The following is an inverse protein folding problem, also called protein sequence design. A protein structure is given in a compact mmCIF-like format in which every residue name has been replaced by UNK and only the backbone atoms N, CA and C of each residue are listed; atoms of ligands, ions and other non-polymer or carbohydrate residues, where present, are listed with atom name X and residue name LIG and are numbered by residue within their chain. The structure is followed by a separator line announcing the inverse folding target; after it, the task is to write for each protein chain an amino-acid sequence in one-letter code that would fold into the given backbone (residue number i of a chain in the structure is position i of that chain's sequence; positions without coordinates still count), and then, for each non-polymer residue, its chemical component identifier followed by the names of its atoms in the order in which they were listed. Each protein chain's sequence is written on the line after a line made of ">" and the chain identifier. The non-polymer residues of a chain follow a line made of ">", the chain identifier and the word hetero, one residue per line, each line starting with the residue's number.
data_IF_826879195259
#
_entry.id   IF_826879195259
#
_cell.length_a   1.000
_cell.length_b   1.000
_cell.length_c   1.000
_cell.angle_alpha   90.00
_cell.angle_beta   90.00
_cell.angle_gamma   90.00
#
_symmetry.space_group_name_H-M   'P 1'
#
loop_
_entity.id
_entity.type
_entity.pdbx_description
1 polymer ?
#
# COMPACT_ATOMS: atom_id res chain seq x y z
N UNK A 1 4.73 1.46 -33.85
CA UNK A 1 5.79 2.60 -33.80
C UNK A 1 5.51 3.17 -32.16
N UNK A 2 6.64 3.80 -32.10
CA UNK A 2 6.98 4.23 -30.05
C UNK A 2 6.75 5.56 -30.67
N UNK A 3 5.44 5.88 -29.69
CA UNK A 3 5.40 7.49 -30.23
C UNK A 3 7.02 8.28 -29.32
N UNK A 4 7.54 8.80 -30.20
CA UNK A 4 8.63 9.89 -29.57
C UNK A 4 8.51 10.56 -28.18
N UNK A 5 8.94 10.64 -27.09
CA UNK A 5 8.73 11.55 -26.36
C UNK A 5 9.44 12.79 -26.59
N UNK A 6 8.66 13.74 -26.43
CA UNK A 6 9.02 15.11 -26.20
C UNK A 6 10.24 15.35 -25.62
N UNK A 7 11.10 15.29 -25.62
CA UNK A 7 12.91 15.12 -24.63
C UNK A 7 13.45 16.14 -24.26
N UNK A 8 12.50 17.59 -23.68
CA UNK A 8 13.08 17.86 -23.09
C UNK A 8 12.63 18.41 -22.03
N UNK A 9 11.39 18.15 -21.03
CA UNK A 9 10.41 18.13 -20.06
C UNK A 9 10.10 16.56 -19.35
N UNK A 10 10.22 16.32 -18.57
CA UNK A 10 9.92 15.25 -17.58
C UNK A 10 7.84 15.15 -17.56
N UNK A 11 7.84 13.99 -16.89
CA UNK A 11 6.60 13.51 -17.13
C UNK A 11 5.82 14.78 -16.57
N UNK A 12 4.59 15.29 -17.15
CA UNK A 12 4.11 16.17 -15.99
C UNK A 12 3.03 15.22 -14.90
N UNK A 13 3.22 15.55 -13.81
CA UNK A 13 2.65 15.34 -12.30
C UNK A 13 1.91 16.07 -11.81
N UNK A 14 0.80 15.90 -11.88
CA UNK A 14 -0.12 17.16 -11.16
C UNK A 14 -1.14 16.41 -9.47
N UNK A 15 -0.55 16.44 -8.63
CA UNK A 15 -1.10 16.32 -7.03
C UNK A 15 -2.00 17.15 -7.09
N UNK A 16 -3.22 16.85 -7.28
CA UNK A 16 -4.59 17.34 -6.81
C UNK A 16 -4.52 17.65 -4.90
N UNK A 17 -4.81 18.18 -4.81
CA UNK A 17 -4.75 18.92 -3.29
C UNK A 17 -5.98 19.14 -2.71
N UNK A 18 -6.51 18.92 -1.77
CA UNK A 18 -8.18 19.41 -1.05
C UNK A 18 -8.07 19.11 0.36
N UNK A 19 -8.99 19.95 0.51
CA UNK A 19 -9.12 20.39 1.91
C UNK A 19 -9.01 19.43 3.58
N UNK A 20 -8.53 19.20 4.25
CA UNK A 20 -8.15 18.13 5.17
C UNK A 20 -7.45 17.57 4.57
N UNK A 21 -6.46 17.58 4.03
CA UNK A 21 -5.17 16.45 3.14
C UNK A 21 -4.36 15.74 3.81
N UNK A 22 -4.32 14.47 3.95
CA UNK A 22 -3.45 13.34 4.41
C UNK A 22 -2.25 14.12 4.09
N UNK A 23 -1.15 14.75 4.63
CA UNK A 23 0.36 15.52 4.27
C UNK A 23 0.76 14.11 3.90
N UNK A 24 0.63 13.27 4.21
CA UNK A 24 1.78 11.86 3.75
C UNK A 24 1.51 11.43 2.45
N UNK A 25 0.61 11.19 2.41
CA UNK A 25 0.12 10.77 0.79
C UNK A 25 0.19 12.11 -0.47
N UNK A 26 0.29 12.97 -0.06
CA UNK A 26 1.23 13.95 -1.15
C UNK A 26 2.73 14.19 -0.98
N UNK A 27 3.43 14.32 0.04
CA UNK A 27 4.63 14.56 0.65
C UNK A 27 5.87 13.32 0.46
N UNK A 28 5.16 11.94 0.73
CA UNK A 28 5.47 10.98 0.68
C UNK A 28 6.09 10.64 -0.90
N UNK A 29 5.04 10.49 -1.87
CA UNK A 29 5.42 10.27 -3.43
C UNK A 29 6.33 11.64 -3.72
N UNK A 30 5.32 12.37 -3.64
CA UNK A 30 6.58 13.69 -4.17
C UNK A 30 7.88 13.41 -3.96
N UNK A 31 8.12 12.65 -2.87
CA UNK A 31 9.84 13.22 -2.64
C UNK A 31 10.50 12.27 -3.22
N UNK A 32 9.76 11.16 -3.32
CA UNK A 32 10.19 10.05 -4.29
C UNK A 32 10.37 10.14 -5.57
N UNK A 33 9.79 11.11 -6.27
CA UNK A 33 9.67 11.60 -7.99
C UNK A 33 10.98 12.81 -7.59
N UNK A 34 10.84 13.38 -7.07
CA UNK A 34 12.20 14.34 -6.90
C UNK A 34 13.43 14.27 -6.18
N UNK A 35 13.47 12.69 -5.77
CA UNK A 35 14.50 11.80 -5.11
C UNK A 35 15.17 11.19 -6.81
N UNK A 36 14.06 10.78 -7.47
CA UNK A 36 14.51 10.40 -8.98
C UNK A 36 15.21 11.38 -10.06
N UNK A 37 14.64 12.68 -9.70
CA UNK A 37 15.05 13.44 -10.45
C UNK A 37 16.59 13.53 -10.17
N UNK A 38 16.83 13.88 -8.76
CA UNK A 38 18.22 13.86 -8.19
C UNK A 38 18.51 12.90 -9.12
N UNK A 39 18.69 11.72 -9.01
CA UNK A 39 19.26 10.90 -9.81
C UNK A 39 19.59 10.85 -10.91
N UNK A 40 18.48 11.19 -11.72
CA UNK A 40 18.86 11.51 -13.37
C UNK A 40 19.81 13.00 -13.11
N UNK A 41 19.78 13.85 -12.69
CA UNK A 41 20.42 15.46 -12.50
C UNK A 41 22.08 14.69 -12.47
N UNK A 42 22.51 13.77 -11.37
CA UNK A 42 23.74 13.29 -11.03
C UNK A 42 23.78 12.34 -12.05
N UNK A 43 23.24 11.30 -13.13
CA UNK A 43 23.67 10.58 -14.10
C UNK A 43 23.75 11.92 -15.77
N UNK A 44 23.66 13.15 -15.27
CA UNK A 44 23.67 14.15 -16.49
C UNK A 44 22.54 14.03 -17.51
N UNK A 45 21.17 13.22 -16.82
CA UNK A 45 19.84 13.03 -17.30
C UNK A 45 18.90 14.46 -16.88
N UNK A 46 18.00 14.41 -18.03
CA UNK A 46 16.96 15.20 -18.03
C UNK A 46 16.08 14.80 -16.83
N UNK A 47 15.59 15.93 -15.85
CA UNK A 47 14.73 14.95 -14.60
C UNK A 47 13.27 14.04 -15.80
N UNK A 48 12.92 13.36 -14.22
CA UNK A 48 12.19 12.32 -15.10
C UNK A 48 10.76 12.64 -14.88
N UNK A 49 10.30 12.92 -14.07
CA UNK A 49 9.13 14.32 -13.52
C UNK A 49 8.76 15.59 -12.96
N UNK A 50 8.10 15.94 -14.07
CA UNK A 50 7.65 17.26 -13.25
C UNK A 50 6.59 18.04 -13.01
N UNK A 51 6.50 18.36 -11.80
CA UNK A 51 5.89 18.33 -10.25
C UNK A 51 5.13 19.38 -10.53
N UNK A 52 3.85 19.21 -10.46
CA UNK A 52 3.09 20.41 -10.37
C UNK A 52 2.11 20.11 -9.01
N UNK A 53 1.56 21.39 -8.35
CA UNK A 53 0.34 20.88 -7.68
C UNK A 53 -0.47 21.87 -7.58
N UNK A 54 -1.95 21.15 -7.59
CA UNK A 54 -3.08 21.81 -8.05
C UNK A 54 -3.88 21.86 -7.12
N UNK A 55 -5.29 23.00 -6.85
CA UNK A 55 -6.02 22.90 -6.00
C UNK A 55 -7.22 23.93 -6.46
N UNK A 56 -8.38 23.61 -6.26
CA UNK A 56 -9.68 24.67 -5.97
C UNK A 56 -9.01 25.95 -5.11
N UNK A 57 -8.27 25.41 -4.31
CA UNK A 57 -8.18 26.11 -3.06
C UNK A 57 -7.38 27.24 -3.22
N UNK A 58 -6.90 28.04 -2.60
CA UNK A 58 -5.50 29.02 -2.68
C UNK A 58 -4.79 28.45 -1.59
N UNK A 59 -5.12 27.86 -0.40
CA UNK A 59 -4.82 27.36 0.90
C UNK A 59 -5.67 25.87 1.33
N UNK A 60 -4.95 25.15 2.09
CA UNK A 60 -5.49 24.06 2.06
C UNK A 60 -4.97 23.63 3.27
N UNK A 61 -5.80 23.23 4.41
CA UNK A 61 -5.16 22.87 5.74
C UNK A 61 -4.91 21.10 5.85
N UNK A 62 -4.23 20.97 6.53
CA UNK A 62 -3.70 19.85 6.15
C UNK A 62 -3.91 18.59 7.46
N UNK A 63 -3.58 17.23 7.43
CA UNK A 63 -3.87 16.68 8.32
C UNK A 63 -3.04 16.83 10.01
N UNK A 64 -1.98 17.70 10.21
CA UNK A 64 -1.21 17.65 10.99
C UNK A 64 -1.26 19.35 11.49
N UNK A 65 -2.46 20.09 11.24
CA UNK A 65 -2.79 21.65 11.04
C UNK A 65 -1.94 22.43 10.57
N UNK A 66 -0.83 22.15 9.64
CA UNK A 66 -0.09 22.62 8.56
C UNK A 66 -0.99 23.13 7.47
N UNK A 67 -0.87 24.81 7.31
CA UNK A 67 -1.33 24.96 6.04
C UNK A 67 -0.63 25.33 5.05
N UNK A 68 -0.90 24.62 3.27
CA UNK A 68 0.16 25.01 2.78
C UNK A 68 -0.64 25.75 1.43
N UNK A 69 0.03 26.54 1.09
CA UNK A 69 -0.16 27.33 0.18
C UNK A 69 0.93 27.63 -1.42
N UNK A 70 0.35 28.34 -2.19
CA UNK A 70 1.29 28.33 -3.70
C UNK A 70 1.19 26.92 -4.70
N UNK A 71 -0.30 26.80 -4.52
CA UNK A 71 -0.45 25.72 -5.65
C UNK A 71 -1.18 26.96 -7.14
N UNK A 72 -1.06 25.79 -8.10
CA UNK A 72 -1.63 25.72 -9.22
C UNK A 72 -3.28 26.10 -9.16
N UNK A 73 -3.54 26.79 -9.83
CA UNK A 73 -5.48 26.40 -10.20
C UNK A 73 -5.21 25.55 -10.92
N UNK A 74 -6.54 24.06 -10.92
CA UNK A 74 -7.08 23.53 -11.70
C UNK A 74 -6.51 23.40 -13.58
N UNK A 75 -5.65 23.34 -14.27
CA UNK A 75 -5.68 23.35 -15.56
C UNK A 75 -7.12 22.77 -16.41
N UNK A 76 -7.07 23.68 -17.47
CA UNK A 76 -8.03 23.90 -18.46
C UNK A 76 -7.59 22.29 -18.88
N UNK A 77 -6.64 21.64 -19.80
CA UNK A 77 -6.42 20.44 -20.05
C UNK A 77 -4.73 19.71 -19.46
N UNK A 78 -5.00 18.59 -19.46
CA UNK A 78 -3.71 17.64 -18.65
C UNK A 78 -3.28 17.48 -20.26
N UNK A 79 -1.98 17.55 -20.03
CA UNK A 79 -1.19 16.71 -20.87
C UNK A 79 -1.35 14.88 -21.12
N UNK A 80 -1.61 14.66 -22.50
CA UNK A 80 -1.87 13.13 -23.07
C UNK A 80 -0.76 12.30 -21.83
N UNK A 81 0.86 12.06 -22.02
CA UNK A 81 1.36 11.40 -20.99
C UNK A 81 1.17 11.98 -19.52
N UNK A 82 0.94 12.93 -19.06
CA UNK A 82 0.27 13.60 -17.48
C UNK A 82 -0.08 12.33 -16.79
N UNK A 83 0.56 12.57 -15.70
CA UNK A 83 -0.07 11.33 -14.37
C UNK A 83 -0.84 12.40 -13.25
N UNK A 84 -2.10 12.17 -12.53
CA UNK A 84 -2.57 12.40 -12.09
C UNK A 84 -2.98 11.93 -10.63
N UNK A 85 -2.51 12.81 -9.46
CA UNK A 85 -2.30 11.88 -8.32
C UNK A 85 -3.59 12.61 -7.32
N UNK A 86 -4.28 11.71 -7.26
CA UNK A 86 -5.15 11.98 -6.24
C UNK A 86 -4.76 11.27 -4.56
N UNK A 87 -4.80 12.45 -3.56
CA UNK A 87 -4.42 11.95 -2.77
C UNK A 87 -5.78 11.92 -1.45
N UNK A 88 -5.61 11.13 -0.43
CA UNK A 88 -6.71 10.98 0.77
C UNK A 88 -6.49 12.33 1.56
N UNK A 89 -7.54 12.79 2.27
CA UNK A 89 -8.44 13.28 3.17
C UNK A 89 -8.41 12.70 4.22
N UNK A 90 -8.81 13.53 5.96
CA UNK A 90 -9.09 12.50 6.87
C UNK A 90 -10.18 13.81 7.71
N UNK A 91 -10.98 13.24 8.69
CA UNK A 91 -11.96 13.93 9.03
C UNK A 91 -12.98 14.23 8.27
N UNK A 92 -13.39 13.73 7.26
CA UNK A 92 -14.34 14.33 6.43
C UNK A 92 -15.08 13.20 6.27
N UNK A 93 -16.37 13.28 6.36
CA UNK A 93 -17.77 12.31 5.38
C UNK A 93 -17.45 12.32 4.31
N UNK A 94 -16.54 11.17 3.63
CA UNK A 94 -16.49 11.52 2.41
C UNK A 94 -17.46 10.83 1.04
N UNK A 95 -18.08 12.37 1.63
CA UNK A 95 -19.99 12.21 0.79
C UNK A 95 -19.52 13.03 -0.65
N UNK A 96 -18.35 13.77 -0.49
CA UNK A 96 -18.20 14.12 -1.78
C UNK A 96 -19.14 15.52 -2.29
N UNK A 97 -19.91 15.93 -1.06
CA UNK A 97 -21.18 17.57 -0.86
C UNK A 97 -20.74 18.61 -1.42
N UNK A 98 -19.48 19.05 -0.52
CA UNK A 98 -19.11 20.38 -0.61
C UNK A 98 -18.89 20.98 -2.07
N UNK A 99 -18.85 21.99 -2.05
CA UNK A 99 -18.95 22.40 -3.35
C UNK A 99 -17.76 22.66 -4.27
N UNK A 100 -16.64 22.48 -3.48
CA UNK A 100 -15.16 22.43 -3.94
C UNK A 100 -15.29 20.87 -4.33
N UNK A 101 -15.89 20.01 -3.68
CA UNK A 101 -15.46 18.61 -3.77
C UNK A 101 -16.04 18.12 -5.07
N UNK A 102 -17.84 18.87 -5.47
CA UNK A 102 -18.06 18.97 -6.67
C UNK A 102 -17.43 19.81 -7.95
N UNK A 103 -16.91 20.63 -8.11
CA UNK A 103 -15.51 21.33 -8.59
C UNK A 103 -14.98 20.32 -9.02
N UNK A 104 -14.17 19.90 -7.78
CA UNK A 104 -13.23 18.48 -8.57
C UNK A 104 -13.69 17.55 -9.57
N UNK A 105 -14.90 16.77 -8.87
CA UNK A 105 -15.07 15.41 -9.61
C UNK A 105 -15.55 16.20 -10.99
N UNK A 106 -16.03 17.44 -10.81
CA UNK A 106 -16.93 18.12 -12.91
C UNK A 106 -15.64 18.26 -13.33
N UNK A 107 -14.53 18.38 -12.58
CA UNK A 107 -13.29 18.59 -13.41
C UNK A 107 -13.02 17.69 -13.85
N UNK A 108 -12.73 16.40 -13.06
CA UNK A 108 -12.07 14.98 -12.89
C UNK A 108 -12.74 14.69 -14.27
N UNK A 109 -14.03 14.31 -14.15
CA UNK A 109 -14.70 14.13 -15.43
C UNK A 109 -14.54 14.62 -16.54
N UNK A 110 -14.75 15.90 -17.12
CA UNK A 110 -14.39 16.68 -18.18
C UNK A 110 -13.06 16.69 -18.52
N UNK A 111 -11.96 16.60 -17.89
CA UNK A 111 -10.05 17.01 -18.31
C UNK A 111 -9.29 15.59 -18.52
N UNK A 112 -9.54 14.42 -17.18
CA UNK A 112 -9.35 13.31 -17.37
C UNK A 112 -9.36 12.58 -18.18
N UNK A 113 -8.36 12.06 -19.21
CA UNK A 113 -8.73 11.21 -19.93
C UNK A 113 -7.77 9.72 -20.52
N UNK A 114 -7.92 8.79 -20.99
CA UNK A 114 -7.77 7.72 -21.03
C UNK A 114 -6.33 7.17 -21.22
N UNK A 115 -5.67 8.27 -21.60
CA UNK A 115 -4.30 8.24 -22.07
C UNK A 115 -3.25 8.82 -20.63
N UNK A 116 -4.19 9.05 -20.19
CA UNK A 116 -3.25 9.70 -18.44
C UNK A 116 -3.42 8.60 -17.66
N UNK A 117 -2.10 8.43 -16.79
CA UNK A 117 -2.02 7.49 -15.62
C UNK A 117 -2.80 8.34 -14.32
N UNK A 118 -3.97 7.48 -13.73
CA UNK A 118 -4.24 7.79 -12.45
C UNK A 118 -3.78 7.28 -11.53
N UNK A 119 -3.56 7.92 -10.35
CA UNK A 119 -2.60 7.64 -9.50
C UNK A 119 -3.72 7.82 -7.99
N UNK A 120 -4.23 6.80 -7.23
CA UNK A 120 -5.19 7.24 -6.19
C UNK A 120 -4.64 6.55 -5.01
N UNK A 121 -4.14 7.43 -4.04
CA UNK A 121 -3.24 7.26 -2.87
C UNK A 121 -4.74 7.31 -1.73
N UNK A 122 -4.89 6.31 -0.94
CA UNK A 122 -5.57 6.21 0.26
C UNK A 122 -7.37 6.64 -0.04
N UNK A 123 -8.12 7.58 -0.02
CA UNK A 123 -8.91 7.82 -0.12
C UNK A 123 -9.28 8.33 -1.06
N UNK A 124 -8.17 8.43 -2.05
CA UNK A 124 -8.10 9.50 -3.04
C UNK A 124 -9.02 8.45 -4.43
N UNK A 125 -8.55 6.60 -4.13
CA UNK A 125 -9.42 6.09 -4.60
C UNK A 125 -11.07 6.15 -4.61
N UNK A 126 -11.87 7.07 -3.35
CA UNK A 126 -13.15 7.27 -3.08
C UNK A 126 -13.48 8.76 -4.49
N UNK A 127 -12.73 9.41 -4.65
CA UNK A 127 -12.77 10.42 -5.47
C UNK A 127 -12.39 9.77 -6.57
N UNK A 128 -11.85 8.98 -6.93
CA UNK A 128 -11.63 8.49 -8.58
C UNK A 128 -13.19 7.82 -8.76
N UNK A 129 -13.54 6.88 -7.95
CA UNK A 129 -14.81 6.24 -7.62
C UNK A 129 -16.27 7.45 -7.95
N UNK A 130 -15.97 8.20 -7.50
CA UNK A 130 -17.26 9.37 -7.37
C UNK A 130 -17.46 9.94 -8.90
N UNK A 131 -15.73 10.52 -9.53
CA UNK A 131 -15.76 10.58 -10.41
C UNK A 131 -16.14 9.50 -11.92
N UNK A 132 -16.47 8.55 -11.29
CA UNK A 132 -16.60 7.28 -12.25
C UNK A 132 -15.23 6.87 -13.39
N UNK A 133 -13.78 6.93 -12.62
CA UNK A 133 -12.98 6.89 -13.50
C UNK A 133 -12.28 5.74 -12.92
N UNK A 134 -13.07 4.55 -12.57
CA UNK A 134 -12.71 3.31 -11.73
C UNK A 134 -12.77 2.54 -12.63
N UNK A 135 -14.09 2.23 -13.57
CA UNK A 135 -14.97 1.57 -13.97
C UNK A 135 -15.32 -0.20 -13.54
N UNK A 136 -14.52 -0.87 -14.57
CA UNK A 136 -14.70 -2.15 -14.02
C UNK A 136 -13.24 -2.92 -14.00
N UNK A 137 -12.15 -1.60 -13.42
CA UNK A 137 -10.64 -2.11 -13.26
C UNK A 137 -10.89 -2.56 -12.01
N UNK A 138 -9.38 -2.79 -11.12
CA UNK A 138 -8.81 -3.42 -10.29
C UNK A 138 -8.33 -2.40 -9.60
N UNK A 139 -9.10 -2.22 -8.16
CA UNK A 139 -8.25 -0.85 -7.53
C UNK A 139 -8.41 -1.25 -5.76
N UNK A 140 -7.41 -0.70 -5.25
CA UNK A 140 -7.61 -0.79 -3.43
C UNK A 140 -7.89 0.31 -2.93
N UNK A 141 -8.12 0.71 -1.94
CA UNK A 141 -8.22 1.99 -1.11
C UNK A 141 -8.06 1.37 0.55
N UNK A 142 -7.54 2.64 2.03
CA UNK A 142 -7.16 2.08 2.84
C UNK A 142 -8.69 0.99 3.54
N UNK A 143 -7.87 0.05 4.19
CA UNK A 143 -8.33 -1.25 4.63
C UNK A 143 -10.03 -0.61 5.38
N UNK A 144 -9.83 0.87 5.85
CA UNK A 144 -11.07 1.23 6.95
C UNK A 144 -12.72 1.66 5.79
N UNK A 145 -11.95 1.63 4.55
CA UNK A 145 -12.71 2.20 3.38
C UNK A 145 -13.11 1.27 2.76
N UNK A 146 -12.95 0.10 2.41
CA UNK A 146 -13.31 -0.85 1.52
C UNK A 146 -14.57 -1.22 0.95
N UNK A 147 -15.23 -1.00 2.62
CA UNK A 147 -16.73 -1.16 2.01
C UNK A 147 -17.74 0.18 1.45
N UNK A 148 -16.90 0.92 1.78
CA UNK A 148 -17.82 2.19 1.22
C UNK A 148 -16.98 2.20 -0.11
N UNK A 149 -15.65 1.80 -0.76
CA UNK A 149 -15.38 2.29 -1.79
C UNK A 149 -16.48 1.37 -2.81
N UNK A 150 -16.90 0.13 -2.29
CA UNK A 150 -17.37 -0.89 -3.29
C UNK A 150 -19.28 -0.47 -3.17
N UNK A 151 -19.76 0.58 -2.59
CA UNK A 151 -20.92 1.17 -2.76
C UNK A 151 -20.64 2.44 -3.59
N UNK A 152 -19.63 2.85 -3.32
CA UNK A 152 -19.27 4.14 -4.73
C UNK A 152 -19.31 3.34 -6.11
N UNK A 153 -18.42 2.39 -5.98
CA UNK A 153 -17.55 2.07 -7.57
C UNK A 153 -18.10 -0.19 -7.41
N UNK A 154 -19.73 0.31 -7.62
CA UNK A 154 -20.11 -1.06 -7.62
C UNK A 154 -19.86 -1.97 -8.57
N UNK A 155 -18.94 -1.75 -9.69
CA UNK A 155 -18.93 -2.06 -11.29
C UNK A 155 -16.97 -2.30 -10.88
N UNK A 156 -16.13 -1.58 -10.16
CA UNK A 156 -14.95 -1.98 -9.80
C UNK A 156 -14.89 -3.39 -9.03
N UNK A 157 -13.45 -4.37 -9.30
CA UNK A 157 -12.91 -4.99 -8.70
C UNK A 157 -12.35 -4.71 -7.66
N UNK A 158 -12.99 -4.40 -6.25
CA UNK A 158 -11.94 -3.76 -5.32
C UNK A 158 -11.50 -4.97 -4.52
N UNK A 159 -9.93 -5.26 -4.70
CA UNK A 159 -9.14 -5.88 -3.94
C UNK A 159 -8.57 -5.52 -2.73
N UNK A 160 -8.83 -6.14 -1.28
CA UNK A 160 -9.11 -6.14 0.38
C UNK A 160 -7.52 -6.36 0.41
N UNK A 161 -7.05 -5.79 1.67
CA UNK A 161 -5.52 -6.24 1.70
C UNK A 161 -4.59 -6.41 1.03
N UNK A 162 -4.52 -5.37 0.27
CA UNK A 162 -3.50 -5.29 -0.97
C UNK A 162 -2.78 -3.56 -0.61
N UNK A 163 -1.16 -3.30 -0.87
CA UNK A 163 -0.92 -2.28 -0.37
C UNK A 163 -0.83 -1.58 -1.80
N UNK A 164 -0.88 -1.72 -2.86
CA UNK A 164 -1.12 -1.12 -4.11
C UNK A 164 -1.74 -1.83 -5.04
N UNK A 165 -2.39 -1.35 -5.81
CA UNK A 165 -2.80 -2.35 -7.09
C UNK A 165 -2.73 -1.60 -8.32
N UNK A 166 -1.95 -1.90 -9.37
CA UNK A 166 -2.00 -1.92 -10.69
C UNK A 166 -2.60 -2.24 -11.80
N UNK A 167 -3.77 -1.82 -12.63
CA UNK A 167 -4.47 -2.62 -13.45
C UNK A 167 -4.82 -1.30 -14.77
N UNK A 168 -3.68 -1.21 -15.49
CA UNK A 168 -3.56 -0.53 -17.11
C UNK A 168 -3.08 1.03 -16.46
N UNK A 169 -3.35 2.03 -16.48
CA UNK A 169 -3.02 2.96 -16.21
C UNK A 169 -3.79 3.52 -15.21
N UNK A 170 -4.10 2.63 -14.52
CA UNK A 170 -5.08 3.27 -13.00
C UNK A 170 -3.52 2.27 -11.96
N UNK A 171 -3.82 3.33 -11.15
CA UNK A 171 -2.43 3.10 -9.75
C UNK A 171 -3.42 3.41 -8.81
N UNK A 172 -3.68 2.60 -7.98
CA UNK A 172 -4.34 2.67 -6.54
C UNK A 172 -3.68 2.29 -5.24
N UNK A 173 -3.58 3.12 -4.59
CA UNK A 173 -3.08 2.19 -3.28
C UNK A 173 -3.97 2.93 -1.80
N UNK A 174 -3.43 1.76 -0.71
CA UNK A 174 -3.81 1.92 0.21
C UNK A 174 -3.30 2.97 1.77
N UNK A 175 -2.28 4.04 0.79
CA UNK A 175 -2.30 5.42 1.44
C UNK A 175 -1.26 5.43 2.82
N UNK A 176 -1.26 6.34 2.82
CA UNK A 176 0.25 7.04 4.13
C UNK A 176 1.36 6.31 3.60
N UNK A 177 1.94 5.58 4.22
CA UNK A 177 3.47 4.49 4.09
C UNK A 177 3.10 3.96 2.53
N UNK A 178 2.25 3.44 2.25
CA UNK A 178 2.20 2.80 0.94
C UNK A 178 1.84 3.60 -0.18
N UNK A 179 1.80 4.66 -0.41
CA UNK A 179 1.70 5.69 -1.17
C UNK A 179 3.68 5.99 -1.72
N UNK A 180 4.37 5.44 -0.77
CA UNK A 180 5.83 5.93 -1.14
C UNK A 180 6.02 4.65 -1.96
N UNK A 181 5.72 3.19 -1.38
CA UNK A 181 5.95 2.23 -2.30
C UNK A 181 4.98 1.80 -3.66
N UNK A 182 3.99 2.67 -3.60
CA UNK A 182 3.65 3.06 -4.85
C UNK A 182 4.52 4.01 -5.82
N UNK A 183 5.11 4.74 -5.21
CA UNK A 183 5.76 5.69 -5.96
C UNK A 183 7.36 5.40 -6.33
N UNK A 184 7.58 4.53 -5.34
CA UNK A 184 8.75 3.63 -6.39
C UNK A 184 8.63 2.78 -6.90
N UNK A 185 6.99 2.31 -7.37
CA UNK A 185 7.01 0.92 -8.62
C UNK A 185 7.15 1.92 -9.69
N UNK A 186 6.70 2.79 -9.52
CA UNK A 186 6.42 3.86 -10.90
C UNK A 186 7.61 4.57 -10.71
N UNK A 187 8.62 4.85 -10.40
CA UNK A 187 10.23 5.54 -10.34
C UNK A 187 10.66 3.87 -10.68
N UNK A 188 10.57 2.29 -10.35
CA UNK A 188 11.08 2.05 -11.05
C UNK A 188 10.96 1.11 -12.73
N UNK A 189 9.55 1.47 -13.13
CA UNK A 189 8.83 1.61 -14.00
C UNK A 189 9.61 2.76 -15.20
N UNK A 190 9.60 3.77 -14.75
CA UNK A 190 9.87 4.98 -15.55
C UNK A 190 11.53 4.92 -15.81
N UNK A 191 12.02 5.61 -14.85
CA UNK A 191 13.33 5.47 -14.54
C UNK A 191 14.34 4.19 -14.31
N UNK A 192 13.84 2.80 -14.17
CA UNK A 192 14.28 1.92 -13.97
C UNK A 192 14.74 1.07 -12.68
N UNK A 193 15.13 -0.23 -12.25
CA UNK A 193 15.27 -0.23 -10.70
C UNK A 193 16.08 0.42 -10.09
N UNK A 194 17.36 0.60 -10.82
CA UNK A 194 18.23 1.20 -10.28
C UNK A 194 18.34 2.44 -9.63
N UNK A 195 17.58 3.51 -10.43
CA UNK A 195 16.81 4.39 -9.51
C UNK A 195 16.21 4.49 -8.90
N UNK A 196 15.09 3.56 -8.70
CA UNK A 196 14.49 3.06 -7.65
C UNK A 196 15.02 2.49 -6.87
N UNK A 197 15.87 2.09 -6.23
CA UNK A 197 16.69 1.46 -5.31
C UNK A 197 17.82 2.56 -4.85
N UNK A 198 17.98 3.85 -5.75
CA UNK A 198 19.12 4.07 -5.00
C UNK A 198 17.75 5.30 -4.05
N UNK A 199 16.79 5.40 -4.53
CA UNK A 199 15.66 6.75 -4.05
C UNK A 199 15.50 5.93 -2.39
N UNK A 200 15.34 4.87 -2.65
CA UNK A 200 14.96 3.68 -1.63
C UNK A 200 15.89 3.92 -0.44
N UNK A 201 17.06 3.65 -0.57
CA UNK A 201 18.26 4.13 0.25
C UNK A 201 18.20 5.42 0.27
N UNK A 202 18.34 6.57 -0.14
CA UNK A 202 18.19 8.32 -0.63
C UNK A 202 17.18 8.19 1.35
N UNK A 203 15.71 7.71 1.15
CA UNK A 203 14.63 8.16 1.52
C UNK A 203 14.91 7.07 3.00
N UNK A 204 15.79 6.43 3.03
CA UNK A 204 15.76 5.17 4.46
C UNK A 204 15.15 4.05 4.28
N UNK A 205 14.44 3.75 3.24
CA UNK A 205 13.00 3.17 3.52
C UNK A 205 14.25 1.76 3.90
N UNK A 206 13.70 1.00 4.92
CA UNK A 206 14.31 0.05 5.67
C UNK A 206 13.45 -1.67 4.98
N UNK A 207 12.62 -1.79 4.24
CA UNK A 207 12.06 -2.55 3.47
C UNK A 207 11.14 -1.84 2.52
N UNK A 208 11.53 -2.72 0.82
CA UNK A 208 10.57 -2.47 0.02
C UNK A 208 9.08 -3.43 -0.03
N UNK A 209 8.04 -2.78 -0.06
CA UNK A 209 7.05 -3.76 -0.04
C UNK A 209 6.45 -3.81 -1.29
N UNK A 210 5.66 -5.16 -1.88
CA UNK A 210 5.24 -5.09 -3.30
C UNK A 210 3.71 -4.99 -2.75
N UNK A 211 2.89 -4.73 -4.17
CA UNK A 211 1.59 -4.58 -4.49
C UNK A 211 0.59 -5.44 -3.86
N UNK A 212 0.87 -7.18 -4.12
CA UNK A 212 0.34 -8.42 -3.31
C UNK A 212 0.51 -8.50 -1.92
N UNK A 213 1.92 -7.38 -1.02
CA UNK A 213 1.77 -7.92 0.20
C UNK A 213 0.77 -6.76 1.09
N UNK A 214 0.16 -7.46 2.19
CA UNK A 214 -0.92 -6.90 3.12
C UNK A 214 -0.92 -5.69 4.01
N UNK A 215 -1.97 -4.68 3.83
CA UNK A 215 -1.77 -3.44 4.14
C UNK A 215 -1.44 -3.72 6.06
N UNK A 216 -1.93 -4.42 6.55
CA UNK A 216 -1.20 -4.51 7.93
C UNK A 216 -0.80 -5.67 7.92
N UNK A 217 0.53 -5.31 8.62
CA UNK A 217 1.46 -5.93 9.01
C UNK A 217 0.98 -7.38 9.57
N UNK A 218 1.38 -8.53 9.19
CA UNK A 218 0.86 -9.65 10.23
C UNK A 218 1.55 -9.94 11.67
N UNK A 219 2.74 -8.86 11.34
CA UNK A 219 3.42 -8.67 12.75
C UNK A 219 2.82 -8.00 13.55
N UNK A 220 2.24 -6.49 13.51
CA UNK A 220 0.96 -5.99 14.03
C UNK A 220 -0.27 -6.37 13.85
N UNK A 221 -0.79 -6.94 13.29
CA UNK A 221 -1.82 -7.92 13.33
C UNK A 221 -2.66 -8.22 14.82
N UNK A 222 -4.13 -7.27 15.50
CA UNK A 222 -3.93 -7.86 16.84
C UNK A 222 -3.27 -7.20 18.16
N UNK A 223 -2.35 -5.85 17.29
CA UNK A 223 -1.44 -5.49 18.59
C UNK A 223 -2.09 -3.78 19.45
N UNK A 224 -3.29 -3.25 18.72
CA UNK A 224 -4.01 -2.82 19.34
C UNK A 224 -4.86 -2.32 20.50
N UNK A 225 -4.02 -2.46 21.51
CA UNK A 225 -4.32 -2.74 22.71
C UNK A 225 -3.13 -2.53 23.52
N UNK A 226 -3.35 -2.33 24.90
CA UNK A 226 -2.03 -1.76 25.71
C UNK A 226 -2.33 -2.85 26.78
N UNK A 227 -2.69 -4.12 26.86
CA UNK A 227 -2.92 -5.37 27.71
C UNK A 227 -1.37 -5.95 27.55
N UNK A 228 -0.59 -5.67 29.02
CA UNK A 228 0.65 -6.29 29.34
C UNK A 228 1.08 -7.47 29.10
N UNK A 229 0.23 -8.66 29.32
CA UNK A 229 0.65 -9.77 29.77
C UNK A 229 0.28 -10.39 28.09
N UNK A 230 -0.76 -10.15 27.45
CA UNK A 230 -1.13 -10.20 26.01
C UNK A 230 0.15 -9.61 24.94
N UNK A 231 0.80 -8.29 25.80
CA UNK A 231 2.10 -7.99 24.76
C UNK A 231 3.10 -9.07 24.51
N UNK A 232 3.39 -9.50 26.16
CA UNK A 232 4.52 -10.39 26.52
C UNK A 232 4.66 -11.33 25.13
N UNK A 233 3.60 -12.37 25.52
CA UNK A 233 3.03 -13.54 24.33
C UNK A 233 3.34 -12.87 22.63
N UNK A 234 2.73 -11.72 22.57
CA UNK A 234 3.22 -11.49 20.89
C UNK A 234 3.98 -11.37 20.74
N UNK A 235 4.69 -10.51 21.78
CA UNK A 235 6.73 -10.45 21.81
C UNK A 235 7.55 -11.76 21.77
N UNK A 236 6.98 -12.46 22.20
CA UNK A 236 7.63 -14.01 22.74
C UNK A 236 7.22 -14.61 21.00
N UNK A 237 5.99 -14.87 20.31
CA UNK A 237 5.61 -15.02 19.17
C UNK A 237 6.89 -14.84 18.40
N UNK A 238 6.74 -13.19 17.98
CA UNK A 238 7.40 -12.48 16.97
C UNK A 238 8.61 -12.95 16.88
N UNK A 239 9.68 -13.32 17.93
CA UNK A 239 10.81 -12.93 18.42
C UNK A 239 11.45 -14.65 17.78
N UNK A 240 10.33 -15.48 17.66
CA UNK A 240 10.64 -17.11 17.34
C UNK A 240 9.51 -17.60 17.18
N UNK A 241 8.71 -17.38 15.53
CA UNK A 241 7.72 -17.82 15.34
C UNK A 241 7.77 -19.14 15.28
N UNK A 242 8.72 -20.00 14.91
CA UNK A 242 9.03 -21.58 14.70
C UNK A 242 9.28 -22.09 16.07
N UNK A 243 9.86 -21.36 16.46
CA UNK A 243 9.44 -22.19 18.34
C UNK A 243 8.25 -23.24 18.52
N UNK A 244 8.42 -23.90 19.50
CA UNK A 244 7.26 -24.82 19.93
C UNK A 244 6.33 -24.18 21.06
N UNK A 245 5.52 -23.57 20.13
CA UNK A 245 4.53 -22.86 21.17
C UNK A 245 3.20 -23.46 21.90
N UNK A 246 3.45 -23.83 22.84
CA UNK A 246 2.22 -24.59 23.85
C UNK A 246 1.31 -23.23 24.37
N UNK A 247 0.30 -23.47 24.81
CA UNK A 247 -1.04 -22.71 25.82
C UNK A 247 -0.17 -22.43 26.92
N UNK A 248 0.56 -23.82 27.66
CA UNK A 248 0.92 -23.37 29.21
C UNK A 248 2.57 -22.61 29.17
N UNK A 249 3.13 -22.47 27.68
CA UNK A 249 4.13 -21.85 28.08
C UNK A 249 4.15 -20.70 27.69
N UNK A 250 3.05 -20.17 26.80
CA UNK A 250 2.66 -19.05 26.55
C UNK A 250 1.83 -18.41 27.60
N UNK A 251 1.43 -18.94 28.64
CA UNK A 251 1.06 -18.75 30.09
C UNK A 251 1.61 -18.34 31.25
N UNK A 252 3.01 -19.06 31.44
CA UNK A 252 4.05 -18.77 32.01
C UNK A 252 4.06 -17.83 31.65
N UNK A 253 4.85 -17.18 30.08
CA UNK A 253 5.38 -16.09 29.66
C UNK A 253 4.52 -14.34 30.29
N UNK A 254 3.16 -14.93 29.65
CA UNK A 254 1.97 -13.89 30.44
C UNK A 254 2.08 -14.17 32.34
N UNK A 255 2.61 -14.52 33.00
CA UNK A 255 2.29 -14.83 34.33
C UNK A 255 0.31 -14.78 34.71
N UNK A 256 0.54 -15.65 34.16
CA UNK A 256 -1.44 -15.72 33.90
C UNK A 256 -1.65 -17.80 33.91
N UNK A 257 -3.04 -17.98 34.24
CA UNK A 257 -3.18 -19.22 33.94
C UNK A 257 -3.68 -19.49 32.27
N UNK A 258 -3.99 -20.84 31.78
CA UNK A 258 -3.84 -20.85 30.53
C UNK A 258 -5.58 -20.40 30.08
N UNK A 259 -6.45 -20.83 30.81
CA UNK A 259 -7.98 -20.42 30.66
C UNK A 259 -8.04 -18.74 30.91
N UNK A 260 -7.17 -18.53 31.75
CA UNK A 260 -7.00 -16.19 32.04
C UNK A 260 -6.30 -16.09 30.63
N UNK A 261 -4.90 -16.38 30.13
CA UNK A 261 -4.69 -16.36 28.76
C UNK A 261 -5.43 -16.11 27.79
N UNK A 262 -6.27 -17.49 27.33
CA UNK A 262 -7.14 -17.99 26.59
C UNK A 262 -8.19 -16.68 26.07
N UNK A 263 -9.30 -16.88 27.16
CA UNK A 263 -10.05 -15.66 27.55
C UNK A 263 -9.16 -14.15 27.06
N UNK A 264 -8.51 -13.41 27.87
CA UNK A 264 -7.72 -12.63 27.70
C UNK A 264 -7.31 -11.68 26.20
N UNK A 265 -6.59 -12.87 25.66
CA UNK A 265 -5.75 -12.93 24.42
C UNK A 265 -7.14 -12.35 23.14
N UNK A 266 -8.15 -13.33 23.11
CA UNK A 266 -9.16 -13.17 22.09
C UNK A 266 -9.89 -11.74 22.94
N UNK A 267 -9.86 -11.44 23.99
CA UNK A 267 -10.90 -10.50 24.55
C UNK A 267 -10.19 -8.87 23.41
N UNK A 268 -8.74 -8.70 24.42
CA UNK A 268 -7.82 -7.95 23.24
C UNK A 268 -7.95 -7.64 21.89
N UNK A 269 -7.59 -9.02 21.17
CA UNK A 269 -7.30 -8.73 19.87
C UNK A 269 -8.32 -9.94 18.88
N UNK A 270 -9.62 -10.21 19.18
CA UNK A 270 -10.44 -10.54 18.65
C UNK A 270 -9.91 -12.03 18.55
N UNK A 271 -8.78 -12.63 17.76
CA UNK A 271 -8.39 -13.83 17.65
C UNK A 271 -8.27 -14.80 18.82
N UNK A 272 -8.14 -16.28 18.41
CA UNK A 272 -7.58 -17.73 18.92
C UNK A 272 -6.09 -17.09 19.35
N UNK A 273 -5.34 -17.64 20.02
CA UNK A 273 -4.23 -17.40 20.63
C UNK A 273 -3.77 -18.74 19.40
N UNK A 274 -3.88 -19.73 19.04
CA UNK A 274 -3.86 -20.61 18.28
C UNK A 274 -3.52 -20.16 16.95
N UNK A 275 -4.66 -19.04 16.39
CA UNK A 275 -4.73 -18.60 14.74
C UNK A 275 -3.95 -17.41 14.96
N UNK A 276 -3.33 -16.72 16.15
CA UNK A 276 -2.42 -15.69 15.89
C UNK A 276 -1.28 -16.23 15.91
N UNK A 277 -0.45 -17.87 15.98
CA UNK A 277 0.63 -18.02 15.91
C UNK A 277 0.65 -18.74 14.55
N UNK A 278 -0.75 -19.07 14.21
CA UNK A 278 -0.50 -19.88 12.58
C UNK A 278 -0.32 -18.87 11.38
N UNK A 279 -0.86 -17.41 12.17
CA UNK A 279 -0.94 -16.25 10.87
C UNK A 279 0.16 -15.38 10.80
N UNK A 280 1.19 -15.58 12.04
CA UNK A 280 3.05 -15.20 11.88
C UNK A 280 3.31 -16.05 11.23
N UNK A 281 3.42 -17.62 11.39
CA UNK A 281 3.91 -18.56 10.46
C UNK A 281 3.67 -18.77 9.36
N UNK A 282 2.57 -18.27 8.84
CA UNK A 282 2.04 -17.97 7.26
C UNK A 282 3.40 -17.01 7.43
N UNK A 283 2.98 -15.80 7.67
CA UNK A 283 3.69 -14.72 7.37
C UNK A 283 5.38 -14.93 7.20
N UNK A 284 5.76 -15.48 7.76
CA UNK A 284 7.13 -16.31 7.76
C UNK A 284 7.37 -17.17 6.45
N UNK A 285 6.44 -17.91 6.80
CA UNK A 285 6.53 -18.56 5.56
C UNK A 285 6.15 -18.25 4.11
N UNK A 286 5.30 -16.98 3.71
CA UNK A 286 5.63 -16.44 2.89
C UNK A 286 7.27 -15.48 2.67
N UNK A 287 7.58 -15.55 3.53
CA UNK A 287 9.00 -14.47 3.35
C UNK A 287 9.79 -15.30 3.08
N UNK A 288 9.75 -16.77 3.47
CA UNK A 288 11.08 -17.62 2.97
C UNK A 288 10.60 -18.14 1.74
N UNK A 289 9.57 -18.60 1.27
CA UNK A 289 8.83 -18.39 -0.52
C UNK A 289 9.94 -17.65 -1.39
N UNK A 290 9.53 -16.47 -0.61
CA UNK A 290 10.11 -14.95 -1.38
C UNK A 290 11.42 -14.97 -1.75
N UNK A 291 11.75 -14.90 -0.28
CA UNK A 291 13.28 -14.61 -0.32
C UNK A 291 14.46 -15.70 -0.47
N UNK A 292 14.04 -17.42 -0.44
CA UNK A 292 14.67 -18.26 -0.44
C UNK A 292 14.26 -19.46 -1.75
N UNK A 293 15.34 -20.07 -1.83
CA UNK A 293 15.16 -21.43 -2.95
C UNK A 293 14.76 -22.55 -1.87
N UNK A 294 14.17 -22.59 -0.74
CA UNK A 294 13.96 -23.58 -0.20
C UNK A 294 12.39 -24.50 -0.73
N UNK A 295 12.62 -25.95 -1.05
CA UNK A 295 11.43 -26.95 -1.18
C UNK A 295 10.50 -26.15 0.00
N UNK A 296 9.77 -26.40 -0.23
CA UNK A 296 8.17 -26.90 0.69
C UNK A 296 8.76 -27.23 1.73
N UNK A 297 9.31 -28.67 2.05
CA UNK A 297 9.30 -29.11 3.61
C UNK A 297 10.69 -28.28 3.84
N UNK A 298 11.14 -27.46 4.04
CA UNK A 298 11.80 -26.74 4.10
C UNK A 298 11.58 -25.71 5.20
N UNK A 299 10.42 -24.76 4.20
CA UNK A 299 9.81 -24.11 4.25
C UNK A 299 9.23 -23.71 5.26
N UNK A 300 8.16 -25.35 5.43
CA UNK A 300 7.31 -25.09 6.30
C UNK A 300 7.92 -25.29 8.26
N UNK A 301 9.36 -26.44 8.01
CA UNK A 301 9.91 -26.52 9.11
C UNK A 301 10.36 -25.25 9.38
N UNK A 302 11.10 -24.49 9.03
CA UNK A 302 11.54 -23.01 8.95
C UNK A 302 10.59 -22.11 10.00
N UNK A 303 9.22 -22.02 9.16
CA UNK A 303 8.24 -21.63 9.86
C UNK A 303 7.49 -22.12 10.62
N UNK A 304 8.03 -22.96 11.52
CA UNK A 304 7.56 -23.65 12.86
C UNK A 304 6.21 -24.82 12.20
N UNK A 305 5.89 -25.38 11.36
CA UNK A 305 5.36 -26.37 11.00
C UNK A 305 5.87 -27.48 10.85
N UNK A 306 5.06 -28.49 11.48
CA UNK A 306 5.78 -30.08 11.46
C UNK A 306 5.54 -30.83 9.69
N UNK A 307 5.06 -30.76 9.00
CA UNK A 307 5.48 -30.89 7.69
C UNK A 307 4.90 -29.76 6.68
N UNK A 308 4.97 -29.64 5.56
CA UNK A 308 4.69 -29.02 4.47
C UNK A 308 3.20 -29.27 3.91
N UNK A 309 2.47 -30.53 4.51
CA UNK A 309 0.90 -30.67 4.42
C UNK A 309 0.09 -29.79 5.75
N UNK A 310 0.89 -29.64 7.19
CA UNK A 310 0.04 -28.98 7.70
C UNK A 310 0.16 -27.45 7.17
N UNK A 311 1.66 -26.91 6.66
CA UNK A 311 1.54 -25.90 6.20
C UNK A 311 0.44 -25.70 4.99
N UNK A 312 0.45 -26.45 4.26
CA UNK A 312 -0.51 -25.58 3.44
C UNK A 312 -2.07 -26.02 3.85
N UNK A 313 -2.20 -27.23 5.00
CA UNK A 313 -3.48 -26.79 5.61
C UNK A 313 -3.91 -25.64 6.32
N UNK A 314 -3.16 -25.42 6.70
CA UNK A 314 -3.24 -23.48 7.57
C UNK A 314 -2.91 -22.27 6.57
N UNK A 315 -1.85 -22.61 5.20
CA UNK A 315 -2.01 -21.58 4.56
C UNK A 315 -3.47 -21.13 3.85
N UNK A 316 -4.13 -22.34 3.55
CA UNK A 316 -5.66 -22.05 2.99
C UNK A 316 -6.28 -21.72 3.81
N UNK A 317 -6.35 -21.30 4.64
CA UNK A 317 -6.95 -20.45 5.74
C UNK A 317 -6.88 -18.35 5.66
N UNK A 318 -5.86 -18.41 5.95
CA UNK A 318 -4.69 -16.94 5.64
C UNK A 318 -4.64 -16.75 4.04
N UNK A 319 -4.73 -17.50 3.60
CA UNK A 319 -4.26 -17.35 1.83
C UNK A 319 -5.49 -17.33 0.83
N UNK A 320 -5.37 -16.98 -0.07
CA UNK A 320 -6.38 -17.91 -1.22
C UNK A 320 -6.00 -18.41 -2.59
N UNK A 321 -4.38 -18.40 -2.18
CA UNK A 321 -3.46 -18.82 -3.36
C UNK A 321 -2.79 -19.86 -3.25
N UNK A 322 -2.13 -21.27 -3.20
CA UNK A 322 -1.64 -22.30 -2.60
C UNK A 322 -0.35 -21.61 -2.55
N UNK A 323 0.63 -22.07 -1.66
CA UNK A 323 1.97 -21.87 -1.66
C UNK A 323 2.74 -21.59 -2.84
N UNK A 324 2.36 -22.79 -3.74
CA UNK A 324 3.23 -22.84 -4.92
C UNK A 324 3.31 -21.51 -6.40
N UNK A 325 1.67 -21.31 -6.07
CA UNK A 325 1.29 -20.07 -7.00
C UNK A 325 1.92 -18.90 -6.36
N UNK A 326 2.31 -18.48 -5.29
CA UNK A 326 2.97 -17.62 -4.71
C UNK A 326 3.93 -17.33 -5.08
N UNK A 327 4.94 -18.54 -5.22
CA UNK A 327 6.58 -18.21 -5.24
C UNK A 327 6.06 -18.10 -7.15
N UNK A 328 5.63 -18.24 -7.94
CA UNK A 328 5.19 -18.50 -9.37
C UNK A 328 5.27 -16.97 -9.55
N UNK A 329 3.68 -16.73 -8.60
CA UNK A 329 3.63 -14.84 -8.88
C UNK A 329 4.45 -13.77 -8.67
N UNK A 330 5.46 -14.48 -7.47
CA UNK A 330 6.71 -13.82 -7.49
C UNK A 330 8.20 -13.87 -8.68
N UNK A 331 8.01 -14.79 -8.48
CA UNK A 331 8.87 -14.99 -9.88
C UNK A 331 8.57 -14.44 -11.26
N UNK A 332 7.11 -14.40 -11.73
CA UNK A 332 6.55 -14.24 -13.11
C UNK A 332 6.82 -12.24 -12.98
N UNK A 333 6.39 -12.02 -11.70
CA UNK A 333 6.53 -10.29 -11.46
C UNK A 333 8.27 -9.64 -11.34
N UNK A 334 9.50 -11.30 -11.05
CA UNK A 334 10.94 -10.54 -10.84
C UNK A 334 10.70 -10.78 -12.36
N UNK A 335 10.39 -11.71 -13.50
CA UNK A 335 10.82 -11.50 -14.32
C UNK A 335 10.45 -10.96 -15.68
N UNK A 336 9.08 -10.26 -15.05
CA UNK A 336 8.56 -9.01 -15.70
C UNK A 336 9.44 -8.02 -15.69
N UNK A 337 10.20 -7.77 -14.43
CA UNK A 337 10.75 -6.38 -14.42
C UNK A 337 12.66 -6.51 -14.31
N UNK A 338 13.02 -7.66 -14.82
CA UNK A 338 14.14 -7.78 -15.37
C UNK A 338 14.40 -7.52 -17.52
#
# INVERSE_FOLDING_TARGET
>A
MAASISTDAGIPVYFLLRESLLTLDVIGPAEVLRYANRFAEQSGRTPYFDLHFISVHREVATSVGLTITGFEDLPEHLPDDAMLVLSGCVGRDDDFSSAADQQVVAWLRRHFAPRQKLVCICTGTLLAGYAGLLGQRKCTTHHSHIKELRGIAPSAEVLENRIFVEDGDLYTSAGVTTGIDLALHLVAQIAGHACSASVARSLVVYMRRTGGDPQLSPWLVARNHLHPAVHRVQNAVIKDPANDWSVARLAEIACTSERHLTRLFREHTGDSLVDYIHRIRIALARDLLAQSPFDMEHVAEKAGFHSSRQLRRVWKKFETHPPSAHRELLASNAAQAA
#
